data_IF_662208123640
#
_entry.id   IF_662208123640
#
_cell.length_a   1.000
_cell.length_b   1.000
_cell.length_c   1.000
_cell.angle_alpha   90.00
_cell.angle_beta   90.00
_cell.angle_gamma   90.00
#
_symmetry.space_group_name_H-M   'P 1'
#
loop_
_entity.id
_entity.type
_entity.pdbx_description
1 polymer ?
#
# COMPACT_ATOMS: atom_id res chain seq x y z
N UNK A 1 -23.24 -14.25 10.28
CA UNK A 1 -21.80 -14.15 9.83
C UNK A 1 -21.81 -15.55 9.00
N UNK A 2 -21.17 -15.63 8.31
CA UNK A 2 -20.58 -16.69 7.17
C UNK A 2 -19.38 -17.83 8.03
N UNK A 3 -20.27 -18.89 8.18
CA UNK A 3 -19.10 -19.89 9.28
C UNK A 3 -18.63 -19.93 8.68
N UNK A 4 -18.53 -20.95 6.87
CA UNK A 4 -17.62 -21.19 6.46
C UNK A 4 -16.35 -20.49 6.02
N UNK A 5 -16.53 -19.02 5.92
CA UNK A 5 -15.37 -17.91 6.02
C UNK A 5 -14.58 -17.69 7.33
N UNK A 6 -15.48 -18.06 8.14
CA UNK A 6 -14.82 -17.95 9.74
C UNK A 6 -13.80 -19.01 9.76
N UNK A 7 -14.20 -20.07 9.70
CA UNK A 7 -13.86 -21.30 9.82
C UNK A 7 -12.27 -21.30 9.09
N UNK A 8 -12.38 -20.90 8.07
CA UNK A 8 -11.35 -20.71 6.83
C UNK A 8 -10.34 -19.64 7.54
N UNK A 9 -10.77 -18.64 8.13
CA UNK A 9 -10.09 -17.29 8.68
C UNK A 9 -8.77 -17.87 9.48
N UNK A 10 -9.70 -18.97 10.48
CA UNK A 10 -9.14 -19.24 11.64
C UNK A 10 -8.04 -20.63 11.48
N UNK A 11 -8.37 -21.26 10.16
CA UNK A 11 -7.56 -22.46 10.00
C UNK A 11 -5.99 -21.83 10.00
N UNK A 12 -5.76 -20.81 9.74
CA UNK A 12 -4.32 -20.11 9.74
C UNK A 12 -3.70 -19.25 10.81
N UNK A 13 -3.09 -18.57 11.01
CA UNK A 13 -2.34 -17.81 12.39
C UNK A 13 -2.31 -16.42 11.44
N UNK A 14 -3.39 -15.68 11.95
CA UNK A 14 -3.76 -14.40 11.04
C UNK A 14 -3.16 -13.34 11.21
N UNK A 15 -2.01 -12.66 10.32
CA UNK A 15 -1.11 -11.61 10.64
C UNK A 15 -1.79 -10.42 10.46
N UNK A 16 -2.32 -9.44 11.67
CA UNK A 16 -2.60 -7.98 11.79
C UNK A 16 -1.48 -7.30 11.23
N UNK A 17 -1.82 -6.27 10.64
CA UNK A 17 -1.07 -5.19 10.08
C UNK A 17 -1.62 -3.70 10.73
N UNK A 18 -0.83 -2.58 10.94
CA UNK A 18 -1.49 -1.16 10.92
C UNK A 18 -3.23 -1.35 10.22
N UNK A 19 -3.19 -0.88 8.80
CA UNK A 19 -4.22 -0.86 8.47
C UNK A 19 -5.05 -1.66 8.61
N UNK A 20 -5.24 -3.05 8.89
CA UNK A 20 -6.28 -4.41 9.22
C UNK A 20 -6.66 -4.32 11.35
N UNK A 21 -5.80 -3.68 12.28
CA UNK A 21 -5.84 -3.21 13.35
C UNK A 21 -6.89 -1.85 13.18
N UNK A 22 -6.18 -0.86 12.45
CA UNK A 22 -6.92 0.71 12.64
C UNK A 22 -8.21 0.03 11.49
N UNK A 23 -8.88 -0.61 10.90
CA UNK A 23 -10.08 -1.40 10.43
C UNK A 23 -10.73 -2.04 11.55
N UNK A 24 -10.18 -2.81 12.47
CA UNK A 24 -10.92 -3.09 13.31
C UNK A 24 -11.47 -2.27 14.40
N UNK A 25 -10.34 -1.59 14.90
CA UNK A 25 -11.08 -0.45 16.08
C UNK A 25 -12.12 0.40 15.45
N UNK A 26 -12.10 0.96 13.67
CA UNK A 26 -13.48 2.12 13.56
C UNK A 26 -14.18 0.90 13.26
N UNK A 27 -14.16 -0.49 12.94
CA UNK A 27 -15.44 -0.95 12.58
C UNK A 27 -15.48 -2.46 12.41
N UNK A 28 -15.38 -3.12 13.47
CA UNK A 28 -15.21 -4.60 13.40
C UNK A 28 -16.15 -5.33 12.30
N UNK A 29 -16.92 -4.51 11.78
CA UNK A 29 -18.58 -5.69 10.68
C UNK A 29 -17.21 -5.38 9.14
N UNK A 30 -17.22 -4.17 9.39
CA UNK A 30 -16.00 -3.85 8.30
C UNK A 30 -14.52 -4.52 8.02
N UNK A 31 -13.92 -5.03 9.40
CA UNK A 31 -12.50 -6.13 9.44
C UNK A 31 -13.43 -7.26 8.65
N UNK A 32 -14.35 -7.87 9.08
CA UNK A 32 -15.07 -8.72 8.85
C UNK A 32 -15.09 -8.77 7.61
N UNK A 33 -15.72 -8.16 6.88
CA UNK A 33 -16.08 -7.83 5.70
C UNK A 33 -15.03 -7.93 4.85
N UNK A 34 -13.74 -7.22 4.90
CA UNK A 34 -12.59 -6.70 4.15
C UNK A 34 -11.80 -8.23 4.25
N UNK A 35 -11.58 -8.73 6.08
CA UNK A 35 -10.17 -9.65 6.04
C UNK A 35 -11.00 -11.33 6.11
N UNK A 36 -12.18 -11.33 6.31
CA UNK A 36 -12.90 -12.23 7.05
C UNK A 36 -13.39 -13.47 5.52
N UNK A 37 -14.17 -11.85 5.55
CA UNK A 37 -15.20 -12.18 3.64
C UNK A 37 -13.95 -12.13 2.54
N UNK A 38 -13.40 -11.59 2.48
CA UNK A 38 -11.89 -11.01 1.75
C UNK A 38 -12.84 -10.42 0.13
N UNK A 39 -13.84 -10.04 0.60
CA UNK A 39 -14.62 -8.89 -0.43
C UNK A 39 -14.70 -7.72 0.02
N UNK A 40 -13.12 -7.08 -0.59
CA UNK A 40 -12.44 -6.13 -0.38
C UNK A 40 -12.37 -5.64 -1.58
N UNK A 41 -13.31 -4.22 -1.33
CA UNK A 41 -13.52 -2.97 -2.30
C UNK A 41 -11.99 -2.40 -2.60
N UNK A 42 -11.56 -2.77 -3.84
CA UNK A 42 -10.29 -1.99 -4.46
C UNK A 42 -10.35 -0.40 -4.40
N UNK A 43 -9.94 0.31 -3.65
CA UNK A 43 -9.75 1.67 -3.19
C UNK A 43 -9.11 1.99 -4.39
N UNK A 44 -9.35 2.32 -5.32
CA UNK A 44 -8.71 3.58 -5.90
C UNK A 44 -8.52 4.92 -6.35
N UNK A 45 -8.40 5.38 -4.93
CA UNK A 45 -8.53 6.71 -4.61
C UNK A 45 -6.99 6.87 -4.38
N UNK A 46 -7.46 8.52 -5.61
CA UNK A 46 -6.21 8.91 -6.30
C UNK A 46 -4.75 9.17 -4.98
N UNK A 47 -5.43 10.08 -3.97
CA UNK A 47 -4.28 10.03 -2.65
C UNK A 47 -3.53 8.56 -2.41
N UNK A 48 -4.09 7.86 -2.40
CA UNK A 48 -3.59 6.15 -1.95
C UNK A 48 -2.32 6.09 -3.08
N UNK A 49 -2.82 6.30 -4.36
CA UNK A 49 -2.03 5.60 -5.49
C UNK A 49 -0.89 6.84 -5.66
N UNK A 50 -1.07 7.80 -5.44
CA UNK A 50 -0.12 8.89 -4.95
C UNK A 50 1.07 8.91 -3.93
N UNK A 51 0.55 8.37 -2.60
CA UNK A 51 1.66 7.71 -1.23
C UNK A 51 2.36 6.51 -1.81
N UNK A 52 1.39 5.81 -2.27
CA UNK A 52 2.52 4.55 -2.96
C UNK A 52 3.19 5.14 -4.27
N UNK A 53 2.79 5.82 -5.39
CA UNK A 53 3.99 6.32 -6.10
C UNK A 53 5.08 7.23 -5.63
N UNK A 54 5.16 7.90 -4.89
CA UNK A 54 6.30 9.04 -3.90
C UNK A 54 6.88 7.80 -3.70
N UNK A 55 6.49 6.88 -2.63
CA UNK A 55 7.24 6.02 -1.50
C UNK A 55 8.25 4.89 -2.60
N UNK A 56 7.48 4.22 -4.02
CA UNK A 56 8.36 3.81 -4.94
C UNK A 56 9.61 4.72 -5.63
N UNK A 57 8.89 6.10 -5.64
CA UNK A 57 9.79 6.63 -7.03
C UNK A 57 11.16 7.15 -5.78
N UNK A 58 11.05 7.42 -4.10
CA UNK A 58 12.33 7.65 -3.18
C UNK A 58 12.84 6.41 -2.78
N UNK A 59 12.11 5.05 -2.80
CA UNK A 59 12.91 3.87 -2.14
C UNK A 59 13.08 2.57 -3.09
N UNK A 60 12.79 1.96 -3.99
CA UNK A 60 12.63 1.39 -5.14
C UNK A 60 12.49 2.18 -6.47
N UNK A 61 12.66 3.21 -7.51
CA UNK A 61 12.29 3.82 -8.51
C UNK A 61 12.54 3.02 -10.00
N UNK A 62 13.30 1.73 -9.14
CA UNK A 62 13.60 0.79 -10.69
C UNK A 62 12.47 -0.59 -10.59
N UNK A 63 11.66 -0.60 -9.42
CA UNK A 63 10.30 -1.08 -9.45
C UNK A 63 8.74 -0.29 -10.05
N UNK A 64 9.35 0.90 -10.74
CA UNK A 64 8.51 1.29 -10.65
C UNK A 64 7.35 0.78 -11.89
N UNK A 65 7.72 0.62 -13.22
CA UNK A 65 7.00 -0.31 -14.17
C UNK A 65 6.41 -1.31 -13.80
N UNK A 66 6.79 -2.19 -12.60
CA UNK A 66 6.03 -3.40 -12.15
C UNK A 66 4.71 -3.19 -11.50
N UNK A 67 4.99 -1.94 -10.77
CA UNK A 67 3.79 -1.39 -9.81
C UNK A 67 3.07 -0.63 -10.24
N UNK A 68 3.40 -0.13 -11.84
CA UNK A 68 2.26 1.03 -11.70
C UNK A 68 2.26 1.16 -12.94
N UNK A 69 1.33 1.69 -14.22
CA UNK A 69 1.02 1.58 -15.43
C UNK A 69 0.33 2.93 -15.86
N UNK A 70 1.03 3.47 -16.59
CA UNK A 70 0.86 4.99 -17.46
C UNK A 70 -0.29 5.01 -18.54
N UNK A 71 -1.38 5.88 -17.93
CA UNK A 71 -2.06 5.80 -18.99
C UNK A 71 -1.76 6.35 -20.14
N UNK A 72 -2.00 5.84 -21.56
CA UNK A 72 -1.56 5.79 -22.74
C UNK A 72 -1.83 7.86 -23.13
N UNK A 73 -1.11 8.35 -23.94
CA UNK A 73 -1.36 9.93 -23.93
C UNK A 73 -2.45 9.80 -25.25
N UNK A 74 -2.59 8.66 -26.13
CA UNK A 74 -3.81 8.84 -26.45
C UNK A 74 -4.15 7.02 -27.19
N UNK A 75 -5.34 7.23 -26.27
CA UNK A 75 -6.75 5.89 -26.40
C UNK A 75 -7.53 5.45 -27.50
N UNK A 76 -7.60 4.56 -28.25
CA UNK A 76 -8.81 4.27 -28.80
C UNK A 76 -9.82 5.28 -29.17
N UNK A 77 -11.17 5.49 -29.34
CA UNK A 77 -12.45 5.79 -29.09
C UNK A 77 -13.22 4.70 -28.06
N UNK A 78 -14.45 5.40 -27.54
CA UNK A 78 -14.75 4.74 -26.81
C UNK A 78 -15.40 3.16 -27.39
N UNK A 79 -16.28 3.28 -28.45
CA UNK A 79 -16.54 2.22 -29.17
C UNK A 79 -15.27 1.46 -29.48
N UNK A 80 -14.19 1.40 -29.64
CA UNK A 80 -13.27 0.34 -29.89
C UNK A 80 -12.59 0.37 -28.43
N UNK A 81 -12.39 0.76 -27.22
CA UNK A 81 -12.38 0.54 -25.82
C UNK A 81 -13.46 -0.77 -25.59
N UNK A 82 -14.50 -0.18 -25.42
CA UNK A 82 -15.36 -1.15 -25.63
C UNK A 82 -15.28 -2.76 -25.91
N UNK A 83 -14.79 -2.68 -27.18
CA UNK A 83 -14.77 -3.77 -28.16
C UNK A 83 -13.31 -4.54 -27.33
N UNK A 84 -12.60 -3.91 -27.19
CA UNK A 84 -11.32 -4.57 -26.21
C UNK A 84 -11.49 -4.90 -25.01
N UNK A 85 -11.96 -4.26 -24.01
CA UNK A 85 -12.53 -4.96 -23.09
C UNK A 85 -13.66 -6.13 -23.40
N UNK A 86 -14.45 -6.30 -24.02
CA UNK A 86 -15.01 -7.74 -24.57
C UNK A 86 -14.10 -8.45 -24.91
N UNK A 87 -13.12 -8.53 -26.14
CA UNK A 87 -12.33 -9.45 -26.46
C UNK A 87 -11.33 -9.68 -25.48
N UNK A 88 -10.76 -9.21 -24.28
CA UNK A 88 -10.08 -9.29 -23.82
C UNK A 88 -10.93 -10.12 -22.41
N UNK A 89 -12.29 -9.93 -21.91
CA UNK A 89 -13.12 -10.75 -20.82
C UNK A 89 -13.27 -12.04 -21.73
N UNK A 90 -13.45 -12.32 -23.03
CA UNK A 90 -13.61 -13.10 -23.74
C UNK A 90 -12.01 -15.02 -23.54
N UNK A 91 -10.88 -13.79 -23.99
CA UNK A 91 -9.83 -14.29 -23.90
C UNK A 91 -8.61 -13.30 -23.70
N UNK A 92 -7.96 -13.70 -22.26
CA UNK A 92 -7.21 -12.13 -22.53
C UNK A 92 -5.38 -12.69 -22.44
N UNK A 93 -5.04 -14.04 -23.00
CA UNK A 93 -3.86 -14.38 -23.89
C UNK A 93 -3.96 -14.17 -25.17
N UNK A 94 -5.06 -13.27 -25.67
CA UNK A 94 -4.47 -13.65 -27.37
C UNK A 94 -3.51 -12.08 -27.80
N UNK A 95 -2.78 -12.01 -28.48
CA UNK A 95 -2.33 -11.15 -29.19
C UNK A 95 -3.56 -10.10 -30.21
N UNK A 96 -3.89 -8.90 -29.25
CA UNK A 96 -5.06 -8.74 -30.19
C UNK A 96 -5.12 -7.73 -31.70
N UNK A 97 -3.65 -8.00 -32.31
CA UNK A 97 -3.52 -7.59 -33.68
C UNK A 97 -3.30 -8.82 -34.45
N UNK A 98 -3.38 -9.77 -33.97
CA UNK A 98 -3.71 -11.01 -34.89
C UNK A 98 -5.14 -11.75 -34.62
N UNK A 99 -6.12 -11.20 -33.59
CA UNK A 99 -7.34 -12.06 -33.22
C UNK A 99 -8.27 -11.33 -34.31
N UNK A 100 -8.33 -11.81 -35.67
CA UNK A 100 -8.96 -11.50 -36.58
C UNK A 100 -10.61 -11.77 -36.22
N UNK A 101 -10.92 -12.91 -36.18
CA UNK A 101 -12.22 -13.56 -35.77
C UNK A 101 -12.63 -13.33 -34.64
N UNK A 102 -12.00 -12.88 -33.48
CA UNK A 102 -12.51 -12.62 -32.34
C UNK A 102 -12.89 -11.10 -32.15
N UNK A 103 -12.09 -10.29 -32.86
CA UNK A 103 -12.72 -8.96 -33.17
C UNK A 103 -14.09 -9.14 -34.43
N UNK A 104 -14.34 -9.61 -35.50
CA UNK A 104 -15.28 -9.38 -36.24
C UNK A 104 -16.10 -9.70 -35.79
N UNK A 105 -16.12 -11.21 -34.35
CA UNK A 105 -17.25 -11.29 -34.13
C UNK A 105 -18.10 -10.66 -32.57
N UNK A 106 -17.00 -9.87 -32.31
CA UNK A 106 -17.17 -8.91 -31.08
C UNK A 106 -17.61 -7.52 -32.02
N UNK A 107 -17.46 -7.46 -33.15
CA UNK A 107 -17.70 -5.78 -33.37
C UNK A 107 -19.22 -6.24 -33.68
N UNK A 108 -19.54 -7.42 -34.63
CA UNK A 108 -20.96 -8.34 -34.98
C UNK A 108 -21.65 -8.15 -33.84
N UNK A 109 -21.26 -8.39 -32.56
CA UNK A 109 -22.07 -8.91 -31.33
C UNK A 109 -22.81 -7.34 -31.18
N UNK A 110 -21.65 -6.24 -31.12
CA UNK A 110 -22.27 -5.03 -30.90
C UNK A 110 -22.32 -3.76 -31.96
N UNK A 111 -22.85 -4.47 -32.94
CA UNK A 111 -23.49 -3.74 -34.32
C UNK A 111 -22.37 -2.44 -34.62
N UNK A 112 -21.35 -2.40 -34.43
CA UNK A 112 -20.22 -1.85 -34.50
C UNK A 112 -19.73 -1.70 -36.15
N UNK A 113 -19.54 -0.85 -37.05
CA UNK A 113 -18.94 -0.66 -38.12
C UNK A 113 -19.63 -1.76 -39.31
N UNK A 114 -20.94 -2.31 -39.41
CA UNK A 114 -21.43 -3.40 -39.99
C UNK A 114 -22.17 -2.59 -41.40
N UNK A 115 -21.91 -1.04 -41.23
CA UNK A 115 -22.01 -0.19 -42.86
C UNK A 115 -21.07 -0.65 -43.75
N UNK A 116 -19.70 -1.24 -43.15
CA UNK A 116 -18.45 -1.48 -43.91
C UNK A 116 -18.65 -2.86 -44.33
N UNK A 117 -18.46 -3.20 -46.14
CA UNK A 117 -18.77 -4.35 -46.55
C UNK A 117 -17.55 -5.25 -46.34
N UNK A 118 -16.45 -4.89 -46.06
CA UNK A 118 -15.34 -5.83 -45.98
C UNK A 118 -14.65 -6.17 -44.61
N UNK A 119 -14.34 -6.81 -44.53
CA UNK A 119 -13.81 -7.33 -43.39
C UNK A 119 -12.84 -6.82 -43.13
N UNK A 120 -11.65 -6.56 -43.83
CA UNK A 120 -10.58 -5.76 -43.68
C UNK A 120 -10.34 -4.31 -43.18
N UNK A 121 -11.76 -3.87 -43.95
CA UNK A 121 -12.05 -2.34 -43.66
C UNK A 121 -12.91 -2.29 -41.99
N UNK A 122 -13.16 -3.32 -41.49
CA UNK A 122 -13.61 -3.41 -40.12
C UNK A 122 -12.43 -3.33 -39.12
N UNK A 123 -11.63 -4.50 -39.14
CA UNK A 123 -10.21 -4.69 -38.50
C UNK A 123 -9.39 -4.07 -38.70
N UNK A 124 -9.40 -2.78 -40.14
CA UNK A 124 -8.67 -1.77 -39.67
C UNK A 124 -8.93 -0.11 -39.10
N UNK A 125 -10.34 0.02 -38.65
CA UNK A 125 -10.59 0.52 -37.75
C UNK A 125 -10.66 0.11 -36.04
N UNK A 126 -10.20 -1.22 -35.85
CA UNK A 126 -9.77 -1.63 -34.52
C UNK A 126 -8.13 -1.65 -34.17
N UNK A 127 -7.79 -2.40 -35.29
CA UNK A 127 -6.52 -2.50 -35.61
C UNK A 127 -5.39 -1.48 -36.09
N UNK A 128 -5.11 -0.54 -35.10
CA UNK A 128 -4.48 0.75 -34.43
C UNK A 128 -3.33 0.40 -33.55
N UNK A 129 -2.54 1.97 -34.11
CA UNK A 129 -1.18 1.58 -33.24
C UNK A 129 -1.97 1.98 -31.46
N UNK A 130 -2.48 2.86 -31.41
CA UNK A 130 -3.35 3.11 -30.28
C UNK A 130 -4.48 2.21 -29.46
N UNK A 131 -4.44 1.34 -30.62
CA UNK A 131 -5.11 0.03 -30.01
C UNK A 131 -4.38 -1.26 -29.59
N UNK A 132 -2.96 -1.44 -30.01
CA UNK A 132 -2.25 -2.37 -29.48
C UNK A 132 -1.62 -1.62 -27.93
N UNK A 133 -1.30 -0.46 -28.08
CA UNK A 133 -0.61 0.29 -26.85
C UNK A 133 -2.00 -0.05 -25.56
N UNK A 134 -3.05 0.63 -26.08
CA UNK A 134 -4.19 0.12 -24.96
C UNK A 134 -4.29 -1.53 -24.85
N UNK A 135 -4.52 -2.36 -25.27
CA UNK A 135 -4.25 -3.29 -24.98
C UNK A 135 -3.30 -3.97 -24.32
N UNK A 136 -2.01 -3.72 -24.56
CA UNK A 136 -1.35 -3.80 -23.44
C UNK A 136 -1.48 -3.05 -22.25
N UNK A 137 -1.97 -1.86 -21.99
CA UNK A 137 -2.33 -1.55 -21.13
C UNK A 137 -3.32 -2.14 -20.18
N UNK A 138 -4.03 -2.76 -21.10
CA UNK A 138 -5.38 -3.25 -20.05
C UNK A 138 -5.25 -5.02 -19.25
N UNK A 139 -4.34 -5.77 -20.48
CA UNK A 139 -3.45 -6.88 -20.09
C UNK A 139 -3.15 -6.96 -18.36
N UNK A 140 -2.59 -5.74 -18.18
CA UNK A 140 -1.96 -5.52 -16.91
C UNK A 140 -3.08 -5.23 -15.82
N UNK A 141 -4.27 -5.83 -15.51
CA UNK A 141 -4.87 -5.24 -14.51
C UNK A 141 -4.80 -4.72 -13.38
N UNK A 142 -3.30 -6.05 -12.73
CA UNK A 142 -3.48 -6.06 -10.92
C UNK A 142 -2.44 -4.95 -10.61
N UNK A 143 -2.02 -3.66 -11.70
CA UNK A 143 -0.81 -2.85 -11.61
C UNK A 143 -1.86 -1.32 -11.12
N UNK A 144 -1.34 -0.57 -10.47
CA UNK A 144 -1.78 0.51 -10.21
C UNK A 144 -1.85 1.55 -11.37
N UNK A 145 -2.80 2.23 -11.49
CA UNK A 145 -2.64 3.05 -13.07
C UNK A 145 -3.05 4.32 -12.55
N UNK A 146 -1.82 5.38 -13.24
CA UNK A 146 -1.10 6.66 -12.83
C UNK A 146 -1.62 7.62 -14.40
N UNK A 147 -2.30 8.92 -14.07
CA UNK A 147 -1.74 9.32 -15.40
C UNK A 147 -0.38 10.01 -15.13
N UNK A 148 -0.37 11.31 -16.53
CA UNK A 148 1.10 11.79 -16.48
C UNK A 148 0.86 12.89 -15.50
N UNK A 149 0.16 13.51 -15.15
CA UNK A 149 -0.16 14.90 -14.04
C UNK A 149 -0.03 13.95 -12.66
N UNK A 150 -0.29 13.11 -12.65
CA UNK A 150 -0.04 12.61 -10.74
C UNK A 150 1.61 12.18 -11.33
N UNK A 151 1.89 11.09 -12.38
CA UNK A 151 3.77 10.88 -12.58
C UNK A 151 4.41 12.19 -12.22
N UNK A 152 4.18 13.08 -13.21
CA UNK A 152 4.60 14.40 -13.28
C UNK A 152 4.64 14.97 -11.58
N UNK A 153 3.34 15.05 -10.89
CA UNK A 153 3.56 16.18 -9.55
C UNK A 153 3.95 14.68 -7.99
N UNK A 154 4.31 13.47 -8.27
CA UNK A 154 4.78 12.59 -7.61
C UNK A 154 6.48 12.41 -7.82
N UNK A 155 6.79 12.89 -9.07
CA UNK A 155 8.53 12.64 -9.19
C UNK A 155 8.82 14.38 -8.84
N UNK A 156 8.14 15.37 -8.83
CA UNK A 156 8.35 16.32 -8.62
C UNK A 156 8.79 16.70 -6.51
N UNK A 157 7.48 15.80 -6.23
CA UNK A 157 8.01 15.51 -4.72
C UNK A 157 8.94 14.41 -4.32
N UNK A 158 9.21 13.05 -4.87
CA UNK A 158 10.32 12.39 -4.94
C UNK A 158 11.38 13.37 -5.04
N UNK A 159 11.58 14.29 -6.04
CA UNK A 159 13.07 15.05 -6.08
C UNK A 159 13.27 16.23 -5.01
N UNK A 160 12.20 16.58 -4.69
CA UNK A 160 12.08 17.64 -3.29
C UNK A 160 12.72 16.71 -2.00
N UNK A 161 11.83 15.58 -2.22
CA UNK A 161 12.31 14.83 -0.53
C UNK A 161 13.72 14.51 -0.86
N UNK A 162 14.21 13.90 -1.78
CA UNK A 162 15.82 13.74 -2.01
C UNK A 162 16.59 14.77 -2.32
N UNK A 163 16.13 15.98 -2.59
CA UNK A 163 16.88 17.14 -2.62
C UNK A 163 17.23 17.66 -0.94
N UNK A 164 16.34 17.48 0.03
CA UNK A 164 16.28 17.58 1.57
C UNK A 164 17.47 17.18 1.53
N UNK A 165 18.21 18.16 2.50
CA UNK A 165 19.55 17.27 2.91
C UNK A 165 19.12 16.18 4.55
N UNK A 166 18.55 16.79 5.61
CA UNK A 166 17.89 16.43 6.53
C UNK A 166 17.74 15.02 6.18
N UNK A 167 16.56 14.89 5.46
CA UNK A 167 15.78 13.10 4.74
C UNK A 167 17.22 12.61 4.08
N UNK A 168 17.98 13.20 3.66
CA UNK A 168 18.89 12.49 2.70
C UNK A 168 20.94 11.68 4.03
N UNK A 169 20.25 12.61 4.86
CA UNK A 169 21.47 12.29 5.62
C UNK A 169 20.59 11.28 6.63
N UNK A 170 19.13 11.10 7.04
CA UNK A 170 18.72 9.49 7.39
C UNK A 170 18.83 8.32 6.58
N UNK A 171 18.72 8.73 5.14
CA UNK A 171 19.05 7.63 4.03
C UNK A 171 20.44 7.24 3.91
N UNK A 172 21.35 7.86 4.27
CA UNK A 172 22.92 8.08 4.28
C UNK A 172 23.35 6.67 5.09
N UNK A 173 23.98 5.78 4.11
CA UNK A 173 25.06 4.73 4.46
C UNK A 173 26.36 5.11 5.10
N UNK A 174 26.81 4.90 5.84
CA UNK A 174 28.40 4.88 5.81
C UNK A 174 29.07 4.50 5.27
N UNK A 175 29.40 4.32 4.37
CA UNK A 175 29.82 3.36 3.27
C UNK A 175 31.72 3.64 3.84
N UNK A 176 31.98 2.77 4.90
CA UNK A 176 33.20 2.36 4.75
C UNK A 176 33.85 0.59 4.62
N UNK A 177 34.66 0.73 3.46
CA UNK A 177 35.08 -0.90 2.68
C UNK A 177 34.70 -1.76 3.22
N UNK A 178 33.12 -2.97 2.53
CA UNK A 178 33.29 -3.64 2.19
C UNK A 178 32.74 -4.70 3.01
N UNK A 179 32.84 -5.13 3.89
CA UNK A 179 32.63 -6.23 4.90
C UNK A 179 32.58 -5.95 6.26
N UNK A 180 32.36 -5.12 6.68
CA UNK A 180 31.84 -4.49 8.06
C UNK A 180 31.11 -2.99 8.42
N UNK A 181 30.34 -2.58 7.29
CA UNK A 181 29.34 -1.61 7.47
C UNK A 181 28.93 -1.77 8.92
N UNK A 182 29.02 -0.56 9.86
CA UNK A 182 28.23 -1.23 11.12
C UNK A 182 26.82 -0.62 10.98
N UNK A 183 26.47 0.10 10.11
CA UNK A 183 25.28 0.62 9.50
C UNK A 183 24.37 0.00 8.15
N UNK A 184 23.44 -1.13 8.97
CA UNK A 184 22.42 -1.63 7.89
C UNK A 184 21.64 -1.11 7.89
N UNK A 185 21.04 -0.75 6.08
CA UNK A 185 19.92 -0.17 5.94
C UNK A 185 19.11 -0.83 5.15
N UNK A 186 17.63 -0.77 5.33
CA UNK A 186 16.56 -1.48 4.73
C UNK A 186 15.43 -0.52 4.53
N UNK A 187 14.97 -0.42 2.96
CA UNK A 187 13.63 -0.30 2.30
C UNK A 187 12.79 -0.88 1.63
N UNK A 188 11.77 -0.60 2.04
CA UNK A 188 10.36 -1.22 1.76
C UNK A 188 10.15 -2.84 2.53
N UNK A 189 10.76 -2.66 3.17
CA UNK A 189 11.17 -4.28 4.30
C UNK A 189 9.90 -5.10 4.72
N UNK A 190 9.41 -6.14 4.19
CA UNK A 190 8.07 -6.57 4.75
C UNK A 190 9.07 -7.36 5.88
N UNK A 191 8.10 -7.26 7.28
CA UNK A 191 8.28 -7.89 8.14
C UNK A 191 7.24 -8.50 9.42
N UNK A 192 7.72 -9.88 9.50
CA UNK A 192 6.57 -10.28 10.67
C UNK A 192 7.12 -11.09 11.38
N UNK A 193 6.22 -10.77 12.69
CA UNK A 193 6.12 -11.66 13.78
C UNK A 193 5.36 -12.32 14.56
N UNK A 194 5.81 -13.21 15.30
CA UNK A 194 4.18 -14.07 16.25
C UNK A 194 4.53 -13.11 17.58
N UNK A 195 3.00 -13.19 18.36
CA UNK A 195 3.17 -12.64 19.23
C UNK A 195 3.09 -14.09 20.79
N UNK A 196 4.15 -14.05 21.04
CA UNK A 196 4.14 -15.11 22.10
C UNK A 196 2.83 -15.85 22.75
N UNK A 197 2.26 -14.64 23.25
CA UNK A 197 0.63 -14.52 24.24
C UNK A 197 -0.61 -14.69 23.53
N UNK A 198 -0.35 -14.48 22.47
CA UNK A 198 -1.69 -14.13 21.50
C UNK A 198 -1.76 -14.90 20.10
N UNK A 199 -2.70 -15.64 19.85
CA UNK A 199 -3.09 -16.29 18.92
C UNK A 199 -3.05 -15.85 17.66
N UNK A 200 -2.53 -14.66 17.16
CA UNK A 200 -2.42 -14.18 16.07
C UNK A 200 -0.90 -13.59 15.81
N UNK A 201 -0.40 -13.20 14.98
CA UNK A 201 1.06 -12.18 14.89
C UNK A 201 0.58 -10.63 13.97
N UNK A 202 1.37 -10.39 13.92
CA UNK A 202 1.77 -9.07 13.29
C UNK A 202 2.44 -9.20 11.99
N UNK A 203 2.12 -7.95 10.75
CA UNK A 203 2.63 -7.93 9.56
C UNK A 203 2.69 -6.25 9.43
N UNK A 204 4.27 -6.10 8.37
CA UNK A 204 4.04 -4.82 8.03
C UNK A 204 5.37 -4.59 7.09
N UNK A 205 4.87 -3.25 6.29
CA UNK A 205 5.88 -3.35 5.15
C UNK A 205 6.84 -1.95 5.67
N UNK A 206 7.90 -2.19 6.11
CA UNK A 206 8.65 -0.74 6.89
C UNK A 206 9.46 0.47 5.61
N UNK A 207 8.76 1.51 5.80
CA UNK A 207 8.90 2.58 4.77
C UNK A 207 10.83 2.63 4.59
N UNK A 208 11.63 3.01 5.62
CA UNK A 208 13.12 2.57 5.60
C UNK A 208 13.37 2.30 7.05
N UNK A 209 14.38 1.81 7.55
CA UNK A 209 15.09 1.55 8.69
C UNK A 209 16.67 0.90 8.77
N UNK A 210 17.23 1.95 9.72
CA UNK A 210 18.43 1.49 9.75
C UNK A 210 18.71 0.92 11.09
N UNK A 211 19.83 -0.09 11.08
CA UNK A 211 20.49 -0.53 12.20
C UNK A 211 22.37 -0.22 12.26
N UNK A 212 22.48 0.39 13.44
CA UNK A 212 24.12 1.17 13.78
C UNK A 212 24.06 0.80 15.05
N UNK A 213 25.73 -0.69 14.57
CA UNK A 213 26.08 -1.65 15.51
C UNK A 213 27.00 -0.78 16.53
N UNK A 214 27.39 0.35 15.98
CA UNK A 214 28.43 1.25 16.71
C UNK A 214 27.81 2.36 17.75
N UNK A 215 26.63 3.05 17.77
CA UNK A 215 25.94 3.61 18.12
C UNK A 215 24.92 3.01 19.01
N UNK A 216 24.70 1.90 18.59
CA UNK A 216 23.69 0.89 19.22
C UNK A 216 21.98 1.49 18.96
N UNK A 217 22.12 1.61 17.91
CA UNK A 217 20.84 2.43 17.26
C UNK A 217 19.83 2.55 16.20
N UNK A 218 18.35 1.89 16.33
CA UNK A 218 17.70 1.50 15.42
C UNK A 218 16.86 2.51 14.93
N UNK A 219 17.19 3.03 13.56
CA UNK A 219 16.06 4.84 13.25
C UNK A 219 15.36 3.89 12.14
N UNK A 220 14.19 4.06 12.53
CA UNK A 220 13.17 3.62 11.66
C UNK A 220 12.54 5.05 11.14
N UNK A 221 12.01 5.51 9.98
CA UNK A 221 11.57 6.45 9.08
C UNK A 221 10.33 6.06 8.58
N UNK A 222 9.78 6.64 8.40
CA UNK A 222 8.11 6.47 7.75
C UNK A 222 7.84 7.76 7.11
N UNK A 223 7.33 7.60 5.56
CA UNK A 223 7.32 8.88 4.66
C UNK A 223 5.80 8.96 4.52
N UNK A 224 5.40 10.51 4.70
CA UNK A 224 4.35 10.67 4.59
C UNK A 224 4.05 11.71 3.57
N UNK A 225 2.99 11.42 2.56
CA UNK A 225 1.95 12.48 1.61
C UNK A 225 0.88 12.71 2.25
N UNK A 226 0.79 14.26 2.47
CA UNK A 226 -0.59 14.75 2.81
C UNK A 226 -0.97 15.79 2.26
N UNK A 227 -2.17 15.92 1.92
CA UNK A 227 -2.71 17.15 1.04
C UNK A 227 -3.35 18.17 1.90
N UNK A 228 -3.23 18.26 3.58
CA UNK A 228 -2.61 19.40 4.51
C UNK A 228 -1.69 19.96 4.56
N UNK A 229 -1.49 20.90 5.26
CA UNK A 229 -0.35 21.66 5.63
C UNK A 229 0.67 20.66 6.89
N UNK A 230 1.71 20.97 6.29
CA UNK A 230 2.91 20.07 7.52
C UNK A 230 2.28 20.25 8.51
N UNK A 231 1.79 21.75 9.27
CA UNK A 231 1.69 22.89 10.35
C UNK A 231 0.29 21.73 11.16
N UNK A 232 -0.52 21.21 10.39
CA UNK A 232 -1.78 20.36 10.60
C UNK A 232 -1.34 18.39 10.95
N UNK A 233 -0.41 18.31 10.61
CA UNK A 233 0.10 16.70 10.94
C UNK A 233 0.38 16.08 12.21
N UNK A 234 0.34 16.87 13.19
CA UNK A 234 0.12 16.52 14.27
C UNK A 234 -1.12 16.11 15.12
N UNK A 235 -2.09 16.75 14.17
CA UNK A 235 -3.39 16.12 14.12
C UNK A 235 -3.98 14.86 13.23
N UNK A 236 -3.33 14.85 12.31
CA UNK A 236 -3.53 13.53 10.97
C UNK A 236 -2.38 12.85 11.92
N UNK A 237 -1.79 12.33 12.67
CA UNK A 237 -1.13 11.17 13.41
C UNK A 237 -1.86 10.54 14.20
N UNK A 238 -3.19 11.91 14.78
CA UNK A 238 -4.45 11.38 15.75
C UNK A 238 -5.64 10.68 15.11
N UNK A 239 -6.10 11.48 14.19
CA UNK A 239 -6.70 11.12 13.41
C UNK A 239 -6.75 9.64 12.40
N UNK A 240 -5.79 9.49 11.76
CA UNK A 240 -5.36 8.26 11.11
C UNK A 240 -4.79 7.64 11.71
N UNK A 241 -4.87 7.20 13.56
CA UNK A 241 -3.64 6.49 13.95
C UNK A 241 -2.08 6.21 13.59
N UNK A 242 -1.67 7.07 12.82
CA UNK A 242 -0.12 6.91 12.71
C UNK A 242 0.69 6.44 14.08
N UNK A 243 0.19 6.86 15.33
CA UNK A 243 0.68 6.51 16.48
C UNK A 243 0.74 5.07 16.64
N UNK A 244 -0.07 4.36 15.94
CA UNK A 244 -0.40 2.63 15.90
C UNK A 244 0.42 2.40 14.83
N UNK A 245 1.01 2.33 13.90
CA UNK A 245 1.60 2.27 12.55
C UNK A 245 2.61 2.16 13.30
N UNK A 246 3.68 3.34 13.70
CA UNK A 246 4.69 3.73 14.34
C UNK A 246 5.25 2.51 15.65
N UNK A 247 4.43 2.44 16.33
CA UNK A 247 4.72 0.91 17.10
C UNK A 247 4.72 -0.57 16.88
N UNK A 248 3.53 -0.41 15.88
CA UNK A 248 3.95 -1.92 15.64
C UNK A 248 4.97 -1.89 14.06
N UNK A 249 5.59 -0.88 13.67
CA UNK A 249 6.99 -0.46 12.61
C UNK A 249 7.91 -0.94 13.85
N UNK A 250 8.20 -0.56 15.15
CA UNK A 250 8.72 -0.53 16.18
C UNK A 250 9.08 -2.38 16.80
N UNK A 251 8.16 -2.41 17.21
CA UNK A 251 7.30 -4.42 16.96
C UNK A 251 8.08 -5.06 16.17
N UNK A 252 7.97 -5.09 15.10
CA UNK A 252 8.40 -5.73 13.99
C UNK A 252 9.51 -5.73 13.79
N UNK A 253 10.55 -4.83 13.27
CA UNK A 253 11.72 -4.36 13.84
C UNK A 253 12.52 -5.09 14.80
N UNK A 254 12.45 -4.70 16.15
CA UNK A 254 12.36 -5.11 17.30
C UNK A 254 12.53 -7.15 17.07
N UNK A 255 11.72 -7.43 16.98
CA UNK A 255 11.42 -8.60 16.90
C UNK A 255 12.23 -9.48 15.96
N UNK A 256 12.58 -8.58 15.20
CA UNK A 256 13.29 -9.20 13.42
C UNK A 256 15.15 -8.89 13.91
N UNK A 257 15.35 -8.02 14.73
CA UNK A 257 17.05 -7.91 15.07
C UNK A 257 17.09 -9.12 15.77
N UNK A 258 18.82 -9.28 15.63
CA UNK A 258 19.77 -10.49 16.17
C UNK A 258 19.75 -10.06 17.74
N UNK A 259 19.62 -11.10 18.58
CA UNK A 259 19.28 -11.41 19.90
C UNK A 259 20.88 -9.99 20.34
N UNK A 260 22.31 -10.32 19.93
CA UNK A 260 23.33 -9.17 20.21
C UNK A 260 22.35 -7.63 20.39
N UNK A 261 21.19 -7.71 19.46
CA UNK A 261 20.69 -6.07 18.99
C UNK A 261 19.49 -5.62 19.72
N UNK A 262 19.01 -6.48 20.70
CA UNK A 262 17.80 -5.99 21.42
C UNK A 262 18.24 -5.40 22.44
N UNK A 263 19.16 -4.85 22.91
CA UNK A 263 19.25 -3.65 23.92
C UNK A 263 19.59 -2.18 23.27
N UNK A 264 19.41 -2.78 21.74
CA UNK A 264 19.74 -0.98 21.11
C UNK A 264 18.54 0.13 21.15
N UNK A 265 18.99 1.40 21.68
CA UNK A 265 17.90 2.20 21.45
C UNK A 265 16.87 2.28 20.03
N UNK A 266 15.57 2.99 19.75
CA UNK A 266 14.98 2.91 19.19
C UNK A 266 14.31 4.61 18.82
N UNK A 267 14.51 5.26 17.80
CA UNK A 267 14.32 6.45 17.26
C UNK A 267 13.20 6.34 15.88
N UNK A 268 12.21 6.92 16.28
CA UNK A 268 10.99 7.09 15.20
C UNK A 268 11.07 8.40 14.59
N UNK A 269 11.01 8.33 12.96
CA UNK A 269 10.81 9.66 12.81
C UNK A 269 9.62 9.38 11.87
N UNK A 270 9.05 10.43 11.43
CA UNK A 270 8.16 11.12 10.26
C UNK A 270 8.75 12.11 9.25
N UNK A 271 9.22 11.36 8.06
CA UNK A 271 9.53 12.11 7.00
C UNK A 271 8.12 13.12 6.15
N UNK A 272 7.18 13.57 6.18
CA UNK A 272 6.26 14.75 5.64
C UNK A 272 6.31 15.48 4.52
N UNK A 273 6.17 15.43 3.43
CA UNK A 273 5.58 16.23 2.13
C UNK A 273 4.28 16.55 2.34
N UNK A 274 4.33 17.84 2.30
CA UNK A 274 2.43 18.70 2.12
C UNK A 274 2.38 19.16 0.75
N UNK A 275 1.04 19.21 0.45
CA UNK A 275 0.30 19.13 -1.02
C UNK A 275 1.35 21.17 -1.54
N UNK A 276 1.67 21.38 -0.58
CA UNK A 276 2.81 23.11 -0.82
C UNK A 276 4.29 22.94 -0.89
N UNK A 277 4.78 21.31 -1.34
CA UNK A 277 5.68 21.28 -1.64
C UNK A 277 6.97 21.47 -0.39
N UNK A 278 6.53 21.24 0.69
CA UNK A 278 6.67 21.46 1.96
C UNK A 278 7.80 20.30 2.85
N UNK A 279 8.84 20.10 2.68
CA UNK A 279 9.13 18.55 3.48
C UNK A 279 9.71 18.63 4.98
N UNK A 280 9.38 17.94 6.03
CA UNK A 280 9.98 18.51 7.16
C UNK A 280 9.89 17.04 7.75
N UNK A 281 11.01 16.70 8.91
CA UNK A 281 10.90 15.35 9.88
C UNK A 281 10.90 15.86 10.94
N UNK A 282 9.63 15.36 11.57
CA UNK A 282 9.38 14.65 13.12
C UNK A 282 10.12 13.86 14.07
N UNK A 283 10.59 14.54 14.46
CA UNK A 283 11.17 13.64 15.58
C UNK A 283 9.96 13.02 16.39
N UNK A 284 9.76 11.91 16.82
CA UNK A 284 8.78 11.01 18.26
C UNK A 284 9.63 11.05 19.48
N UNK A 285 9.63 11.49 20.22
CA UNK A 285 10.23 11.17 21.09
C UNK A 285 9.62 9.93 22.12
N UNK A 286 11.10 9.61 22.86
CA UNK A 286 10.91 8.32 24.11
C UNK A 286 9.69 7.60 24.82
N UNK A 287 9.11 9.25 25.51
CA UNK A 287 7.76 9.47 25.95
C UNK A 287 6.95 9.00 25.50
N UNK A 288 6.70 9.54 23.94
CA UNK A 288 5.87 9.75 23.00
C UNK A 288 5.71 7.89 22.50
N UNK A 289 6.76 7.66 22.42
CA UNK A 289 6.94 6.53 21.79
C UNK A 289 6.67 5.27 23.33
N UNK A 290 7.03 5.27 24.25
CA UNK A 290 6.44 4.30 25.11
C UNK A 290 5.05 4.49 25.40
N UNK A 291 4.33 5.68 25.29
CA UNK A 291 2.80 6.31 25.42
C UNK A 291 2.06 5.58 24.17
N UNK A 292 2.74 5.67 23.26
CA UNK A 292 2.25 4.66 22.41
C UNK A 292 1.48 3.42 21.94
N UNK A 293 3.29 3.05 22.95
CA UNK A 293 3.53 0.95 22.76
C UNK A 293 2.13 0.62 23.84
N UNK A 294 2.05 1.60 25.30
CA UNK A 294 0.90 1.05 25.93
C UNK A 294 -0.60 1.22 24.69
N UNK A 295 -0.63 1.98 24.15
CA UNK A 295 -2.14 2.34 23.48
C UNK A 295 -1.98 0.99 22.38
N UNK A 296 -0.51 0.33 21.99
CA UNK A 296 -1.00 -0.74 21.12
C UNK A 296 -0.97 -2.52 22.01
N UNK A 297 -0.93 -2.16 22.94
CA UNK A 297 -1.01 -3.43 24.06
C UNK A 297 -2.59 -3.48 24.56
N UNK A 298 -3.24 -2.06 24.59
CA UNK A 298 -4.67 -2.07 24.90
C UNK A 298 -5.26 -2.70 23.40
N UNK A 299 -4.56 -2.12 21.90
CA UNK A 299 -5.28 -2.31 20.74
C UNK A 299 -5.37 -3.77 20.92
N UNK A 300 -3.81 -4.55 21.43
CA UNK A 300 -4.16 -5.79 21.01
C UNK A 300 -5.14 -6.86 21.59
N UNK A 301 -4.78 -6.05 22.84
CA UNK A 301 -6.14 -6.76 24.01
C UNK A 301 -7.70 -7.03 23.25
N UNK A 302 -8.28 -5.86 22.40
CA UNK A 302 -9.04 -5.74 21.62
C UNK A 302 -9.68 -6.53 20.85
N UNK A 303 -8.67 -6.86 19.92
CA UNK A 303 -8.03 -7.58 18.66
C UNK A 303 -8.46 -9.00 18.87
N UNK A 304 -7.46 -9.62 20.51
CA UNK A 304 -8.05 -10.61 21.02
C UNK A 304 -9.10 -11.32 21.67
N UNK A 305 -9.92 -9.77 22.02
CA UNK A 305 -11.01 -10.22 22.39
C UNK A 305 -12.06 -10.49 21.00
N UNK A 306 -12.08 -9.86 19.75
CA UNK A 306 -12.42 -10.25 19.10
C UNK A 306 -12.66 -11.41 18.12
N UNK A 307 -11.22 -12.35 18.53
CA UNK A 307 -10.71 -13.35 17.86
C UNK A 307 -10.97 -14.22 18.34
N UNK A 308 -10.57 -14.07 19.77
CA UNK A 308 -11.23 -15.06 20.77
C UNK A 308 -12.91 -15.31 20.58
N UNK A 309 -13.39 -14.38 20.85
CA UNK A 309 -14.74 -14.49 20.46
C UNK A 309 -15.63 -14.69 19.38
N UNK A 310 -15.30 -14.61 18.26
CA UNK A 310 -15.38 -14.81 16.80
C UNK A 310 -16.22 -13.89 16.60
N UNK A 311 -16.47 -12.69 17.10
CA UNK A 311 -18.17 -11.65 17.36
C UNK A 311 -17.08 -10.26 16.69
N UNK A 312 -17.55 -9.87 15.32
CA UNK A 312 -16.94 -8.79 14.67
C UNK A 312 -18.74 -8.36 14.64
N UNK A 313 -19.38 -7.93 15.28
CA UNK A 313 -20.84 -7.53 15.15
C UNK A 313 -20.78 -6.08 15.34
N UNK A 314 -20.07 -5.27 16.42
CA UNK A 314 -20.21 -4.35 17.05
C UNK A 314 -18.77 -3.98 18.09
N UNK A 315 -18.05 -2.66 18.20
CA UNK A 315 -17.20 -2.67 18.93
C UNK A 315 -16.90 -3.10 20.05
N UNK A 316 -15.48 -3.20 20.59
CA UNK A 316 -15.25 -3.80 21.50
C UNK A 316 -16.12 -3.00 23.10
N UNK A 317 -16.14 -1.68 23.21
CA UNK A 317 -17.38 -1.32 24.04
C UNK A 317 -18.18 -1.22 24.55
N UNK A 318 -18.93 -1.75 23.17
CA UNK A 318 -20.35 -1.84 23.21
C UNK A 318 -20.93 -3.67 23.46
N UNK A 319 -19.57 -4.53 23.12
CA UNK A 319 -20.04 -5.98 23.81
C UNK A 319 -19.85 -6.24 25.14
N UNK A 320 -18.68 -5.45 25.56
CA UNK A 320 -18.22 -5.17 26.87
C UNK A 320 -18.89 -4.76 28.31
N UNK A 321 -19.63 -3.39 27.69
CA UNK A 321 -19.83 -3.08 28.91
C UNK A 321 -21.34 -1.99 28.11
N UNK A 322 -22.39 -1.68 29.06
CA UNK A 322 -23.20 -0.93 28.50
C UNK A 322 -22.88 0.54 28.25
N UNK A 323 -23.18 1.05 26.94
CA UNK A 323 -22.53 2.02 26.97
C UNK A 323 -23.72 3.24 27.17
N UNK A 324 -23.74 4.53 27.93
CA UNK A 324 -24.93 4.98 28.60
C UNK A 324 -24.03 6.60 27.98
N UNK A 325 -25.10 7.70 27.52
CA UNK A 325 -24.37 8.48 26.99
C UNK A 325 -25.11 9.57 27.69
#
# INVERSE_FOLDING_TARGET
>A
MDKNALDSFYNETFQFSYSSLNKLLFSPSLFYKDYILKDRELKTDKYLIEGKLVHCLVFEPENLTEKFKLVPDKTPTDSIRKILHKVYAKDNSIDIMSADDVILDTLKEENLYQSLKEDEARLAKVKTPETKIYWEFIANPNVDVVDQDTLSTCTDYAEIIKSNKDVMDLFATVSTDFDLDPVQTYAEQPLECELKDKPFGLKGIIDFYKVDDDEKLVTIVDLKTTGKSISDFKETIDYYNYWLQAVIYCKLVFENLDESQQDYNFIYKFVVIDKYKQVYVFDVSPETLSIWTQGLEETLKIAEYHYNKRDYTLPYEFLVEKVIL
#
